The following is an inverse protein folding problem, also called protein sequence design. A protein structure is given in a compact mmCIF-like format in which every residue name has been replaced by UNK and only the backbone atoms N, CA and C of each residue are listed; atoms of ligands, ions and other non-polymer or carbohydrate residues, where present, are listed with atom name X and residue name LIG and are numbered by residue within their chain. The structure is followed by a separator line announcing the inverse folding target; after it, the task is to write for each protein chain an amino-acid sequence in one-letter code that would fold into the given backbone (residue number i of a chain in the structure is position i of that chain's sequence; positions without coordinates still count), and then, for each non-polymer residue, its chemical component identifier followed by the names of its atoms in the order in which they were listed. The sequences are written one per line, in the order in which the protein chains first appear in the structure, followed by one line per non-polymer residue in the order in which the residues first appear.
data_IF_243500442674
#
_entry.id   IF_243500442674
#
_cell.length_a   1.000
_cell.length_b   1.000
_cell.length_c   1.000
_cell.angle_alpha   90.00
_cell.angle_beta   90.00
_cell.angle_gamma   90.00
#
_symmetry.space_group_name_H-M   'P 1'
#
loop_
_entity.id
_entity.type
_entity.pdbx_description
1 polymer ?
#
# COMPACT_ATOMS: atom_id res chain seq x y z
N UNK A 1 -4.26 6.10 2.11
CA UNK A 1 -4.10 5.17 2.40
C UNK A 1 -5.60 5.03 2.92
N UNK A 2 -6.78 6.22 3.45
CA UNK A 2 -8.21 5.69 3.50
C UNK A 2 -8.60 4.97 2.02
N UNK A 3 -8.12 5.63 0.48
CA UNK A 3 -8.64 4.87 -0.75
C UNK A 3 -8.22 3.44 -0.82
N UNK A 4 -6.81 3.19 -0.67
CA UNK A 4 -6.67 1.78 0.07
C UNK A 4 -7.99 0.81 1.06
N UNK A 5 -8.07 1.87 2.23
CA UNK A 5 -8.83 0.79 2.78
C UNK A 5 -10.53 0.80 1.81
N UNK A 6 -10.87 1.81 1.48
CA UNK A 6 -11.76 1.21 0.77
C UNK A 6 -12.14 0.39 -0.64
N UNK A 7 -10.76 0.59 -1.38
CA UNK A 7 -10.48 -0.81 -1.90
C UNK A 7 -10.60 -2.60 -1.43
N UNK A 8 -10.10 -2.55 -0.22
CA UNK A 8 -9.66 -3.63 0.39
C UNK A 8 -11.10 -3.90 0.91
N UNK A 9 -12.05 -2.72 1.31
CA UNK A 9 -13.29 -3.20 1.93
C UNK A 9 -14.39 -3.70 0.60
N UNK A 10 -14.23 -3.33 -0.56
CA UNK A 10 -14.41 -3.57 -1.78
C UNK A 10 -14.52 -4.85 -2.03
N UNK A 11 -13.00 -5.30 -1.86
CA UNK A 11 -12.68 -6.81 -2.23
C UNK A 11 -13.05 -7.69 -1.48
N UNK A 12 -12.99 -7.59 -0.25
CA UNK A 12 -13.03 -8.66 1.13
C UNK A 12 -14.69 -8.69 1.84
N UNK A 13 -15.52 -7.61 1.16
CA UNK A 13 -17.07 -7.22 1.59
C UNK A 13 -16.85 -7.21 3.13
N UNK A 14 -15.75 -7.36 4.49
CA UNK A 14 -15.53 -6.40 5.57
C UNK A 14 -15.14 -5.18 5.37
N UNK A 15 -15.89 -4.59 6.21
CA UNK A 15 -15.26 -3.33 7.00
C UNK A 15 -14.22 -3.04 7.45
N UNK A 16 -12.89 -2.19 6.17
CA UNK A 16 -11.78 -1.78 6.57
C UNK A 16 -11.49 -0.54 7.03
N UNK A 17 -11.40 -0.33 7.99
CA UNK A 17 -10.88 1.39 7.93
C UNK A 17 -9.10 1.51 7.89
N UNK A 18 -9.00 2.95 8.31
CA UNK A 18 -7.54 3.56 8.16
C UNK A 18 -7.37 4.09 9.20
N UNK A 19 -6.73 3.55 10.40
CA UNK A 19 -6.37 4.13 11.89
C UNK A 19 -4.72 3.31 12.08
N UNK A 20 -3.63 4.32 11.46
CA UNK A 20 -2.75 3.80 11.47
C UNK A 20 -1.78 4.39 13.30
N UNK A 21 -1.29 3.16 13.26
CA UNK A 21 -0.32 3.09 14.59
C UNK A 21 1.04 4.20 14.74
N UNK A 22 1.38 4.36 15.56
CA UNK A 22 2.75 4.83 15.52
C UNK A 22 3.71 4.16 14.66
N UNK A 23 4.72 4.99 14.00
CA UNK A 23 5.96 4.04 13.42
C UNK A 23 6.51 3.23 14.22
N UNK A 24 7.20 3.79 15.62
CA UNK A 24 7.37 2.71 16.24
C UNK A 24 6.47 1.76 17.30
N UNK A 25 5.26 1.70 17.09
CA UNK A 25 4.53 0.73 17.38
C UNK A 25 4.62 -0.06 16.06
N UNK A 26 4.31 0.05 14.84
CA UNK A 26 4.33 -0.41 13.57
C UNK A 26 5.57 -1.50 13.55
N UNK A 27 6.76 -0.78 13.86
CA UNK A 27 8.10 -1.55 14.07
C UNK A 27 8.26 -3.05 14.98
N UNK A 28 7.43 -2.99 15.90
CA UNK A 28 7.37 -3.85 16.91
C UNK A 28 6.36 -5.00 16.56
N UNK A 29 5.36 -4.35 15.77
CA UNK A 29 4.11 -5.79 15.30
C UNK A 29 4.81 -6.25 14.49
N UNK A 30 5.54 -5.79 13.67
CA UNK A 30 6.41 -6.72 12.73
C UNK A 30 8.03 -7.10 13.03
N UNK A 31 8.37 -6.87 14.38
CA UNK A 31 9.62 -7.00 15.12
C UNK A 31 10.38 -8.76 14.67
N UNK A 32 9.29 -9.45 14.48
CA UNK A 32 9.72 -10.82 14.39
C UNK A 32 9.98 -11.27 13.04
N UNK A 33 9.31 -10.69 12.26
CA UNK A 33 9.84 -10.86 10.91
C UNK A 33 11.35 -10.17 10.31
N UNK A 34 11.85 -9.97 11.76
CA UNK A 34 13.54 -9.34 11.34
C UNK A 34 12.94 -7.80 10.49
N UNK A 35 12.14 -7.72 9.84
CA UNK A 35 12.48 -6.11 9.17
C UNK A 35 12.02 -4.67 9.46
N UNK A 36 11.09 -5.03 10.84
CA UNK A 36 9.98 -4.29 11.08
C UNK A 36 10.71 -2.34 11.05
N UNK A 37 11.63 -2.12 11.60
CA UNK A 37 12.46 -1.00 11.32
C UNK A 37 12.57 -0.10 10.21
N UNK A 38 12.76 -1.60 9.23
CA UNK A 38 13.20 -1.16 7.63
C UNK A 38 11.58 -0.87 6.87
N UNK A 39 10.47 -1.55 7.44
CA UNK A 39 9.48 -1.42 6.70
C UNK A 39 8.67 0.02 7.56
N UNK A 40 9.05 -0.08 8.69
CA UNK A 40 8.18 1.15 9.38
C UNK A 40 8.77 2.20 8.39
N UNK A 41 9.76 2.69 8.32
CA UNK A 41 10.74 3.79 7.89
C UNK A 41 10.55 4.11 6.04
N UNK A 42 9.57 2.83 5.97
CA UNK A 42 8.91 2.84 4.38
C UNK A 42 7.74 3.48 4.25
N UNK A 43 6.93 3.59 5.22
CA UNK A 43 6.02 4.29 5.95
C UNK A 43 5.74 5.55 6.28
N UNK A 44 6.68 6.04 6.86
CA UNK A 44 7.08 6.87 7.34
C UNK A 44 7.63 7.74 5.89
N UNK A 45 8.02 7.53 4.71
CA UNK A 45 9.32 7.94 3.47
C UNK A 45 7.11 8.46 2.96
N UNK A 46 6.68 7.66 3.16
CA UNK A 46 5.38 7.97 1.96
C UNK A 46 4.55 8.81 2.83
N UNK A 47 3.98 8.89 4.32
CA UNK A 47 3.54 9.34 5.16
C UNK A 47 4.07 11.18 4.92
N UNK A 48 5.44 11.28 4.28
CA UNK A 48 6.28 12.49 4.26
C UNK A 48 5.97 12.82 1.81
N UNK A 49 4.92 12.44 1.93
CA UNK A 49 4.95 12.24 0.35
C UNK A 49 5.80 11.85 -0.57
N UNK A 50 6.78 10.99 -0.04
CA UNK A 50 8.31 10.78 -1.02
C UNK A 50 7.73 9.65 -2.02
N UNK A 51 6.57 8.82 -2.07
CA UNK A 51 6.40 7.87 -2.70
C UNK A 51 5.20 8.07 -3.59
N UNK A 52 4.95 9.65 -3.84
CA UNK A 52 3.81 10.15 -4.85
C UNK A 52 4.09 10.33 -6.23
N UNK A 53 5.59 9.75 -6.84
CA UNK A 53 5.86 10.17 -8.24
C UNK A 53 5.01 9.35 -9.16
N UNK A 54 4.49 9.66 -10.19
CA UNK A 54 4.00 8.77 -11.58
C UNK A 54 4.95 9.55 -12.48
N UNK A 55 5.31 8.15 -13.51
CA UNK A 55 5.44 8.86 -14.59
C UNK A 55 5.12 7.37 -15.70
N UNK A 56 4.48 7.88 -16.98
CA UNK A 56 4.07 7.23 -18.31
C UNK A 56 5.16 5.87 -18.85
N UNK A 57 6.39 5.77 -17.87
CA UNK A 57 7.59 4.95 -18.87
C UNK A 57 6.70 3.09 -18.76
N UNK A 58 5.80 3.20 -17.75
CA UNK A 58 5.63 2.02 -17.80
C UNK A 58 4.57 1.80 -18.88
N UNK A 59 3.71 2.52 -19.28
CA UNK A 59 2.95 2.19 -20.74
C UNK A 59 3.84 2.60 -22.05
N UNK A 60 4.41 3.52 -21.47
CA UNK A 60 5.58 3.58 -23.08
C UNK A 60 6.51 2.59 -23.62
N UNK A 61 6.65 1.68 -22.50
CA UNK A 61 7.39 0.50 -22.17
C UNK A 61 6.99 -0.77 -22.99
N UNK A 62 5.66 -0.61 -22.78
CA UNK A 62 4.77 -2.15 -22.67
C UNK A 62 3.66 -1.95 -23.59
N UNK A 63 3.18 -0.53 -23.95
CA UNK A 63 2.44 -0.32 -25.17
C UNK A 63 0.99 -0.68 -24.25
N UNK A 64 0.98 -0.90 -22.83
CA UNK A 64 -0.77 -0.67 -22.13
C UNK A 64 -0.71 -0.25 -21.16
N UNK A 65 -1.32 0.56 -20.30
CA UNK A 65 -1.69 0.56 -19.03
C UNK A 65 -1.75 -0.67 -17.70
N UNK A 66 -0.73 0.19 -16.71
CA UNK A 66 -1.00 -0.71 -15.68
C UNK A 66 -2.16 -1.47 -15.39
N UNK A 67 -1.99 -2.80 -14.46
CA UNK A 67 -3.88 -2.83 -14.06
C UNK A 67 -3.97 -2.10 -12.49
N UNK A 68 -5.06 -2.36 -12.14
CA UNK A 68 -5.61 -1.25 -11.11
C UNK A 68 -5.39 -2.35 -10.18
N UNK A 69 -5.30 -1.71 -8.86
CA UNK A 69 -5.00 -2.58 -7.66
C UNK A 69 -6.37 -3.14 -7.37
N UNK A 70 -7.55 -2.36 -7.66
CA UNK A 70 -8.84 -3.02 -7.36
C UNK A 70 -9.50 -3.93 -8.11
N UNK A 71 -9.12 -4.25 -9.56
CA UNK A 71 -8.72 -5.29 -10.69
C UNK A 71 -8.25 -6.28 -10.39
N UNK A 72 -6.80 -6.21 -10.07
CA UNK A 72 -5.60 -7.02 -9.25
C UNK A 72 -6.39 -7.91 -8.51
N UNK A 73 -6.82 -7.24 -7.28
CA UNK A 73 -7.17 -7.57 -6.13
C UNK A 73 -8.57 -8.71 -6.36
N UNK A 74 -9.93 -8.35 -7.34
CA UNK A 74 -10.62 -8.69 -7.72
C UNK A 74 -10.67 -10.12 -7.97
N UNK A 75 -9.48 -9.92 -9.02
CA UNK A 75 -9.04 -11.25 -9.72
C UNK A 75 -8.35 -12.36 -9.80
N UNK A 76 -7.64 -12.22 -7.98
CA UNK A 76 -7.10 -12.76 -7.52
C UNK A 76 -7.37 -13.51 -5.82
N UNK A 77 -8.24 -13.23 -5.11
CA UNK A 77 -8.79 -13.12 -4.16
C UNK A 77 -10.43 -12.96 -4.01
#
# INVERSE_FOLDING_TARGET
MPELSYIMTNVTGEEIGYDPVTVKKFAEIYAAEGDGNELASMYQAAAMGLMNQVTDDFAHITGHQPTDMKEFLIKNY
#
